data_IF_987024983733
#
_entry.id   IF_987024983733
#
_cell.length_a   1.000
_cell.length_b   1.000
_cell.length_c   1.000
_cell.angle_alpha   90.00
_cell.angle_beta   90.00
_cell.angle_gamma   90.00
#
_symmetry.space_group_name_H-M   'P 1'
#
loop_
_entity.id
_entity.type
_entity.pdbx_description
1 polymer ?
#
# COMPACT_ATOMS: atom_id res chain seq x y z
N UNK A 1 0.64 36.62 1.72
CA UNK A 1 1.63 35.18 1.22
C UNK A 1 2.96 35.16 1.93
N UNK A 2 3.18 33.84 2.79
CA UNK A 2 4.59 33.43 2.14
C UNK A 2 4.90 32.22 3.37
N UNK A 3 4.19 30.78 2.88
CA UNK A 3 5.03 29.85 2.60
C UNK A 3 5.23 29.10 3.66
N UNK A 4 4.90 27.90 4.67
CA UNK A 4 5.57 26.63 5.22
C UNK A 4 6.20 25.57 3.99
N UNK A 5 6.21 24.39 4.11
CA UNK A 5 6.80 23.54 5.43
C UNK A 5 8.37 22.87 5.44
N UNK A 6 9.15 22.71 6.31
CA UNK A 6 9.62 21.94 6.84
C UNK A 6 9.88 21.12 7.96
N UNK A 7 9.87 19.72 7.99
CA UNK A 7 9.91 18.89 9.84
C UNK A 7 9.39 19.27 10.37
N UNK A 8 8.24 18.11 10.82
CA UNK A 8 7.45 18.26 12.03
C UNK A 8 8.19 17.31 13.11
N UNK A 9 8.76 18.05 14.08
CA UNK A 9 9.22 18.23 15.31
C UNK A 9 8.46 17.66 16.09
N UNK A 10 8.10 16.26 16.51
CA UNK A 10 7.12 15.64 16.81
C UNK A 10 7.96 16.02 18.42
N UNK A 11 7.85 16.35 19.41
CA UNK A 11 7.84 16.84 20.86
C UNK A 11 7.39 15.29 22.12
N UNK A 12 7.75 14.61 22.07
CA UNK A 12 7.49 13.63 23.05
C UNK A 12 6.74 13.98 24.36
N UNK A 13 5.80 15.16 24.75
CA UNK A 13 5.20 15.55 25.84
C UNK A 13 4.28 15.63 25.57
N UNK A 14 3.28 15.16 24.20
CA UNK A 14 1.85 15.44 24.36
C UNK A 14 1.30 14.51 24.05
N UNK A 15 1.13 13.60 25.44
CA UNK A 15 -0.22 12.26 25.37
C UNK A 15 -1.30 12.53 24.73
N UNK A 16 -1.82 13.62 24.78
CA UNK A 16 -3.36 13.92 24.38
C UNK A 16 -3.39 13.92 23.04
N UNK A 17 -1.95 14.32 22.33
CA UNK A 17 -1.88 14.70 20.84
C UNK A 17 -1.87 12.81 20.26
N UNK A 18 -0.98 12.18 21.17
CA UNK A 18 -1.23 10.60 20.24
C UNK A 18 -2.64 9.88 19.94
N UNK A 19 -3.64 10.06 20.65
CA UNK A 19 -5.03 9.55 20.67
C UNK A 19 -5.42 10.62 19.38
N UNK A 20 -5.34 11.77 19.13
CA UNK A 20 -6.06 11.92 18.20
C UNK A 20 -5.17 11.76 16.45
N UNK A 21 -3.68 12.05 16.25
CA UNK A 21 -2.86 11.49 15.51
C UNK A 21 -3.14 10.08 15.17
N UNK A 22 -3.70 8.78 16.12
CA UNK A 22 -4.11 7.36 15.92
C UNK A 22 -5.10 7.82 15.00
N UNK A 23 -6.38 8.26 15.60
CA UNK A 23 -7.82 8.89 14.71
C UNK A 23 -7.12 9.12 13.73
N UNK A 24 -6.75 10.59 13.51
CA UNK A 24 -6.61 10.73 11.72
C UNK A 24 -5.86 10.15 11.18
N UNK A 25 -4.84 8.76 11.53
CA UNK A 25 -4.46 8.20 10.85
C UNK A 25 -4.93 6.91 10.33
N UNK A 26 -5.85 6.34 11.27
CA UNK A 26 -6.65 5.64 11.21
C UNK A 26 -8.10 5.84 9.83
N UNK A 27 -8.59 7.26 9.73
CA UNK A 27 -9.60 7.93 9.10
C UNK A 27 -8.88 8.13 7.56
N UNK A 28 -7.37 8.52 7.54
CA UNK A 28 -6.22 8.43 6.48
C UNK A 28 -6.45 6.87 5.79
N UNK A 29 -6.17 5.81 6.42
CA UNK A 29 -6.12 4.80 6.33
C UNK A 29 -7.40 4.44 5.61
N UNK A 30 -8.72 4.03 6.52
CA UNK A 30 -9.68 3.98 5.81
C UNK A 30 -10.20 4.25 4.40
N UNK A 31 -10.25 5.83 4.47
CA UNK A 31 -10.12 6.61 3.27
C UNK A 31 -9.39 5.96 2.11
N UNK A 32 -8.67 5.67 2.45
CA UNK A 32 -7.42 5.04 1.16
C UNK A 32 -7.82 3.76 1.05
N UNK A 33 -8.12 3.30 1.56
CA UNK A 33 -8.61 1.28 1.58
C UNK A 33 -10.17 1.63 0.27
N UNK A 34 -11.09 2.37 1.39
CA UNK A 34 -12.11 2.60 0.89
C UNK A 34 -11.76 3.24 -1.06
N UNK A 35 -10.98 4.29 -0.93
CA UNK A 35 -11.00 5.36 -2.28
C UNK A 35 -10.86 4.39 -3.40
N UNK A 36 -9.62 3.13 -2.69
CA UNK A 36 -8.83 2.54 -3.60
C UNK A 36 -9.88 1.27 -4.37
N UNK A 37 -10.96 0.99 -3.23
CA UNK A 37 -12.02 -0.23 -3.70
C UNK A 37 -12.89 0.17 -4.42
N UNK A 38 -13.36 1.38 -4.37
CA UNK A 38 -14.51 1.54 -5.31
C UNK A 38 -13.71 2.09 -6.62
N UNK A 39 -12.42 2.54 -7.00
CA UNK A 39 -11.96 2.80 -8.26
C UNK A 39 -11.69 1.36 -9.16
N UNK A 40 -11.57 -0.07 -7.95
CA UNK A 40 -11.65 -0.97 -8.56
C UNK A 40 -13.30 -1.51 -9.09
N UNK A 41 -14.11 -1.18 -8.06
CA UNK A 41 -15.63 -2.00 -8.48
C UNK A 41 -15.81 -1.15 -9.95
N UNK A 42 -15.29 0.47 -10.17
CA UNK A 42 -15.25 0.87 -11.45
C UNK A 42 -14.35 0.70 -12.57
N UNK A 43 -13.54 0.44 -12.45
CA UNK A 43 -12.61 0.18 -13.94
C UNK A 43 -11.50 -1.43 -12.92
N UNK A 44 -11.52 -1.96 -14.16
CA UNK A 44 -10.66 -3.53 -14.01
C UNK A 44 -9.57 -3.13 -13.49
N UNK A 45 -8.99 -3.97 -12.19
CA UNK A 45 -7.49 -3.06 -12.01
C UNK A 45 -6.45 -3.26 -12.87
N UNK A 46 -6.22 -4.71 -13.62
CA UNK A 46 -5.44 -4.23 -15.28
C UNK A 46 -5.01 -3.20 -16.01
N UNK A 47 -6.25 -2.38 -15.99
CA UNK A 47 -6.11 -0.56 -16.27
C UNK A 47 -5.97 0.44 -15.82
N UNK A 48 -5.49 0.33 -14.36
CA UNK A 48 -5.25 0.95 -13.40
C UNK A 48 -4.23 1.22 -13.34
N UNK A 49 -3.57 2.80 -12.91
CA UNK A 49 -2.33 3.09 -12.98
C UNK A 49 -2.55 4.03 -11.60
N UNK A 50 -1.58 3.11 -10.52
CA UNK A 50 -1.39 3.66 -8.94
C UNK A 50 -0.69 4.81 -9.13
N UNK A 51 0.43 5.08 -9.38
CA UNK A 51 1.51 6.25 -9.54
C UNK A 51 1.67 6.28 -11.35
N UNK A 52 2.65 7.26 -11.02
CA UNK A 52 3.44 7.61 -12.90
C UNK A 52 4.48 6.70 -12.65
N UNK A 53 4.97 6.24 -11.49
CA UNK A 53 6.27 4.90 -11.55
C UNK A 53 5.96 3.42 -11.51
N UNK A 54 4.56 2.94 -12.00
CA UNK A 54 4.21 1.75 -11.76
C UNK A 54 5.35 0.94 -12.74
N UNK A 55 5.56 1.44 -13.73
CA UNK A 55 6.37 0.56 -14.06
C UNK A 55 7.99 -0.11 -13.89
N UNK A 56 8.74 1.39 -13.22
CA UNK A 56 9.16 1.11 -12.47
C UNK A 56 9.63 0.47 -11.32
N UNK A 57 8.21 0.57 -10.32
CA UNK A 57 8.20 0.05 -9.23
C UNK A 57 7.91 -1.51 -9.23
N UNK A 58 7.74 -2.31 -10.56
CA UNK A 58 7.21 -2.99 -11.02
C UNK A 58 8.44 -4.19 -11.31
N UNK A 59 9.02 -3.11 -12.23
CA UNK A 59 10.66 -3.94 -12.49
C UNK A 59 11.42 -4.12 -11.43
N UNK A 60 11.43 -3.18 -10.82
CA UNK A 60 12.19 -3.19 -9.45
C UNK A 60 11.97 -4.34 -8.05
N UNK A 61 10.19 -4.32 -7.78
CA UNK A 61 9.74 -5.57 -6.70
C UNK A 61 10.35 -6.90 -8.09
N UNK A 62 10.55 -7.11 -8.76
CA UNK A 62 10.53 -8.51 -9.60
C UNK A 62 12.50 -8.54 -9.28
N UNK A 63 12.95 -7.49 -9.27
CA UNK A 63 14.56 -7.60 -9.16
C UNK A 63 14.86 -7.91 -7.68
N UNK A 64 14.24 -7.25 -6.66
CA UNK A 64 14.73 -7.43 -5.30
C UNK A 64 13.83 -8.38 -4.47
N UNK A 65 12.72 -8.95 -5.10
CA UNK A 65 11.94 -10.15 -5.20
C UNK A 65 11.72 -11.20 -6.18
N UNK A 66 12.68 -11.75 -6.39
CA UNK A 66 12.47 -12.55 -7.74
C UNK A 66 10.72 -13.87 -7.41
N UNK A 67 11.06 -14.44 -6.20
CA UNK A 67 10.26 -14.82 -5.55
C UNK A 67 8.67 -14.78 -5.40
N UNK A 68 8.61 -13.26 -5.41
CA UNK A 68 7.51 -12.79 -5.10
C UNK A 68 5.92 -13.43 -5.60
N UNK A 69 5.20 -13.62 -5.57
CA UNK A 69 4.22 -14.01 -6.11
C UNK A 69 3.17 -13.35 -5.57
N UNK A 70 2.56 -12.26 -6.68
CA UNK A 70 1.38 -11.67 -6.25
C UNK A 70 -0.17 -12.44 -6.15
N UNK A 71 0.17 -13.41 -6.62
CA UNK A 71 -1.27 -14.04 -6.30
C UNK A 71 -1.57 -14.75 -4.85
N UNK A 72 -0.47 -15.32 -4.53
CA UNK A 72 -0.50 -15.85 -3.18
C UNK A 72 -0.20 -14.93 -1.99
N UNK A 73 -1.13 -15.48 -1.00
CA UNK A 73 -0.95 -14.75 0.53
C UNK A 73 -0.01 -14.34 1.24
N UNK A 74 0.00 -13.24 0.80
CA UNK A 74 1.08 -12.59 1.92
C UNK A 74 1.19 -13.41 3.17
N UNK A 75 2.60 -13.61 3.47
CA UNK A 75 2.96 -13.78 4.47
C UNK A 75 3.63 -12.88 5.32
N UNK A 76 3.07 -12.73 6.57
CA UNK A 76 3.36 -11.45 7.35
C UNK A 76 4.62 -11.79 7.99
N UNK A 77 4.72 -13.02 8.57
CA UNK A 77 5.97 -13.31 9.16
C UNK A 77 7.57 -13.41 8.14
N UNK A 78 7.66 -13.48 7.13
CA UNK A 78 9.05 -13.57 6.30
C UNK A 78 8.51 -11.88 5.80
N UNK A 79 7.74 -10.95 5.74
CA UNK A 79 7.99 -9.42 5.69
C UNK A 79 8.28 -9.13 7.40
N UNK A 80 8.06 -9.55 8.20
CA UNK A 80 8.54 -9.63 9.51
C UNK A 80 10.03 -10.18 9.94
N UNK A 81 10.61 -10.61 8.94
CA UNK A 81 11.74 -11.10 9.16
C UNK A 81 13.24 -10.37 8.78
N UNK A 82 13.95 -10.91 9.87
CA UNK A 82 15.33 -9.81 9.94
C UNK A 82 15.40 -9.28 8.31
N UNK A 83 15.91 -10.62 7.49
CA UNK A 83 16.18 -10.64 5.91
C UNK A 83 15.02 -9.57 5.31
N UNK A 84 13.38 -10.00 5.41
CA UNK A 84 12.43 -9.17 4.79
C UNK A 84 12.57 -7.64 5.21
N UNK A 85 12.25 -7.43 6.46
CA UNK A 85 12.55 -6.35 6.95
C UNK A 85 13.76 -5.44 6.56
N UNK A 86 14.86 -5.92 5.97
CA UNK A 86 16.04 -5.33 5.65
C UNK A 86 15.53 -5.05 3.91
N UNK A 87 15.40 -6.17 3.32
CA UNK A 87 14.97 -5.94 1.62
C UNK A 87 13.61 -4.75 1.30
N UNK A 88 13.17 -4.92 2.54
CA UNK A 88 11.61 -3.54 2.03
C UNK A 88 11.66 -2.03 2.59
N UNK A 89 12.73 -2.26 3.69
CA UNK A 89 13.64 -1.17 3.72
C UNK A 89 14.43 -0.41 2.53
N UNK A 90 15.00 -1.36 2.31
CA UNK A 90 15.87 -0.90 1.11
C UNK A 90 14.75 -0.54 -0.22
N UNK A 91 14.80 -1.00 -0.44
CA UNK A 91 13.15 -0.74 -1.39
C UNK A 91 12.64 0.56 -1.27
N UNK A 92 12.21 0.58 0.05
CA UNK A 92 11.34 1.82 0.18
C UNK A 92 11.65 3.31 0.38
N UNK A 93 13.10 2.98 0.96
CA UNK A 93 13.90 4.18 0.77
C UNK A 93 14.02 4.66 -0.86
N UNK A 94 14.78 3.72 -1.63
CA UNK A 94 14.57 4.34 -2.86
C UNK A 94 13.63 4.94 -3.76
N UNK A 95 11.99 5.58 -3.15
CA UNK A 95 11.01 5.94 -3.40
C UNK A 95 11.13 7.55 -2.33
N UNK A 96 11.76 7.74 -1.92
CA UNK A 96 12.02 8.66 -0.03
C UNK A 96 11.48 10.31 -1.07
N UNK A 97 12.08 10.62 -2.49
CA UNK A 97 12.35 11.70 -3.23
C UNK A 97 11.66 11.18 -4.21
N UNK A 98 10.48 10.29 -4.60
CA UNK A 98 9.85 10.02 -5.84
C UNK A 98 8.44 9.90 -5.57
N UNK A 99 7.98 9.52 -4.53
CA UNK A 99 6.84 9.17 -4.04
C UNK A 99 6.69 9.74 -2.86
N UNK A 100 5.21 10.59 -3.08
CA UNK A 100 4.57 11.23 -1.48
C UNK A 100 3.96 10.25 -0.51
N UNK A 101 5.04 10.65 0.74
CA UNK A 101 4.18 9.92 1.87
C UNK A 101 4.70 8.08 1.45
N UNK A 102 5.41 8.04 1.20
CA UNK A 102 6.37 6.74 0.61
C UNK A 102 6.03 5.96 1.63
N UNK A 103 6.21 6.21 2.95
CA UNK A 103 6.34 5.12 4.30
C UNK A 103 5.20 4.97 5.24
N UNK A 104 4.15 6.15 4.83
CA UNK A 104 3.29 6.60 5.49
C UNK A 104 2.32 4.99 5.40
N UNK A 105 1.79 4.70 6.48
CA UNK A 105 1.15 3.22 6.66
C UNK A 105 -0.26 3.20 6.59
N UNK A 106 -0.54 2.02 5.94
CA UNK A 106 -1.61 1.96 5.14
C UNK A 106 -1.93 0.08 5.41
N UNK A 107 -3.45 0.08 4.92
CA UNK A 107 -3.80 -1.87 4.44
C UNK A 107 -3.72 -2.26 3.43
N UNK A 108 -3.49 -3.32 3.32
CA UNK A 108 -3.43 -4.14 2.09
C UNK A 108 -3.95 -5.48 2.03
N UNK A 109 -4.58 -5.93 1.03
CA UNK A 109 -4.88 -6.91 1.17
C UNK A 109 -4.25 -8.67 1.23
N UNK A 110 -4.12 -8.88 2.42
CA UNK A 110 -3.20 -10.57 2.66
C UNK A 110 -3.28 -11.52 1.10
N UNK A 111 -4.49 -11.24 0.35
CA UNK A 111 -4.45 -12.06 -0.49
C UNK A 111 -5.80 -11.36 -1.60
N UNK A 112 -5.04 -11.59 -3.01
CA UNK A 112 -5.75 -10.50 -4.14
C UNK A 112 -7.44 -11.30 -4.48
N UNK A 113 -7.59 -12.62 -3.54
CA UNK A 113 -8.68 -13.25 -3.83
C UNK A 113 -9.94 -13.19 -3.14
N UNK A 114 -9.73 -11.95 -1.80
CA UNK A 114 -10.80 -11.59 -0.88
C UNK A 114 -10.79 -10.08 -0.79
N UNK A 115 -11.91 -9.48 -0.21
CA UNK A 115 -12.40 -8.64 -0.05
C UNK A 115 -11.15 -7.82 1.48
N UNK A 116 -11.44 -6.76 1.47
CA UNK A 116 -10.94 -6.01 2.98
C UNK A 116 -12.04 -6.31 4.05
N UNK A 117 -11.17 -7.43 4.85
CA UNK A 117 -11.97 -7.91 6.14
C UNK A 117 -10.72 -8.50 7.18
N UNK A 118 -11.48 -8.57 8.78
CA UNK A 118 -10.44 -7.93 10.01
C UNK A 118 -9.00 -9.00 9.99
N UNK A 119 -9.71 -10.49 9.03
CA UNK A 119 -8.57 -11.56 8.96
C UNK A 119 -7.06 -11.75 7.87
N UNK A 120 -7.87 -11.01 6.90
CA UNK A 120 -7.34 -11.31 5.17
C UNK A 120 -7.05 -9.65 5.11
N UNK A 121 -6.48 -8.81 5.80
CA UNK A 121 -6.00 -7.15 5.37
C UNK A 121 -5.04 -7.05 6.58
N UNK A 122 -3.57 -6.87 6.11
CA UNK A 122 -2.39 -6.37 6.41
C UNK A 122 -1.90 -5.24 6.99
N UNK A 123 -1.67 -4.67 8.20
CA UNK A 123 -0.85 -3.30 7.34
C UNK A 123 0.02 -3.39 7.01
N UNK A 124 0.63 -2.28 6.17
CA UNK A 124 1.92 -1.95 5.05
C UNK A 124 1.82 -0.36 5.08
N UNK A 125 2.88 -0.03 4.46
CA UNK A 125 3.62 1.05 4.21
C UNK A 125 2.80 1.27 2.76
N UNK A 126 2.87 2.63 2.51
CA UNK A 126 2.09 2.98 0.97
C UNK A 126 3.53 2.21 0.08
N UNK A 127 4.87 2.65 0.17
CA UNK A 127 5.35 1.83 -1.09
C UNK A 127 5.26 -0.09 -1.29
N UNK A 128 4.79 -0.19 0.05
CA UNK A 128 4.35 -1.99 -0.12
C UNK A 128 3.07 -2.16 -0.88
N UNK A 129 2.45 -1.72 -0.54
CA UNK A 129 0.96 -0.77 -0.95
C UNK A 129 0.80 -1.27 -2.45
N UNK A 130 1.68 -0.05 -2.98
CA UNK A 130 2.29 0.12 -4.58
C UNK A 130 2.66 -0.96 -5.22
N UNK A 131 3.90 -1.63 -4.69
CA UNK A 131 4.35 -2.73 -4.91
C UNK A 131 3.42 -3.89 -5.69
N UNK A 132 3.03 -4.27 -4.18
CA UNK A 132 2.13 -5.62 -4.27
C UNK A 132 0.95 -5.60 -5.50
N UNK A 133 -0.12 -4.09 -5.03
CA UNK A 133 -1.33 -4.01 -5.83
C UNK A 133 -0.93 -3.61 -7.24
N UNK A 134 0.54 -2.76 -7.78
CA UNK A 134 0.59 -2.89 -9.01
C UNK A 134 0.81 -4.21 -9.36
N UNK A 135 1.76 -5.13 -8.70
CA UNK A 135 1.99 -6.75 -9.40
C UNK A 135 0.68 -7.15 -10.05
N UNK A 136 -0.16 -6.86 -8.69
CA UNK A 136 -1.81 -7.99 -8.36
C UNK A 136 -2.42 -7.15 -10.21
N UNK A 137 -2.63 -6.16 -10.45
CA UNK A 137 -2.86 -5.18 -11.00
C UNK A 137 -1.95 -5.55 -12.46
N UNK A 138 -1.36 -5.47 -12.80
CA UNK A 138 -0.90 -6.25 -13.89
C UNK A 138 -0.88 -7.50 -14.38
N UNK A 139 -1.11 -8.39 -13.43
CA UNK A 139 -1.42 -9.74 -13.31
C UNK A 139 -2.96 -9.92 -13.51
N UNK A 140 -3.64 -8.86 -13.56
CA UNK A 140 -5.13 -8.92 -14.03
C UNK A 140 -5.90 -9.81 -12.30
N UNK A 141 -4.78 -10.09 -11.60
CA UNK A 141 -5.61 -10.62 -10.37
C UNK A 141 -6.65 -9.41 -9.60
N UNK A 142 -7.05 -8.60 -9.77
CA UNK A 142 -7.76 -7.76 -9.43
C UNK A 142 -9.58 -7.17 -9.90
N UNK A 143 -9.13 -7.74 -11.61
CA UNK A 143 -10.22 -7.53 -12.39
C UNK A 143 -11.86 -8.68 -11.98
N UNK A 144 -11.50 -9.49 -10.69
CA UNK A 144 -12.73 -9.83 -10.41
C UNK A 144 -13.46 -9.18 -9.51
N UNK A 145 -12.96 -7.98 -9.14
CA UNK A 145 -13.64 -6.96 -8.05
C UNK A 145 -14.67 -6.38 -9.15
N UNK A 146 -13.92 -5.79 -10.25
CA UNK A 146 -15.03 -4.64 -11.17
C UNK A 146 -15.90 -5.48 -12.17
N UNK A 147 -15.33 -7.71 -12.10
CA UNK A 147 -16.40 -8.14 -12.65
C UNK A 147 -17.84 -8.71 -11.66
N UNK A 148 -17.41 -8.48 -10.44
CA UNK A 148 -18.47 -8.94 -9.19
C UNK A 148 -19.16 -7.52 -9.14
N UNK A 149 -18.78 -6.37 -8.84
CA UNK A 149 -19.18 -5.11 -9.09
C UNK A 149 -20.33 -5.22 -9.78
N UNK A 150 -20.11 -4.94 -11.31
CA UNK A 150 -20.79 -5.38 -12.35
C UNK A 150 -21.31 -5.94 -13.10
N UNK A 151 -21.71 -6.89 -12.18
CA UNK A 151 -23.00 -8.56 -12.19
C UNK A 151 -23.98 -8.18 -10.84
N UNK A 152 -23.81 -7.16 -10.30
CA UNK A 152 -25.17 -6.52 -9.22
C UNK A 152 -26.08 -5.82 -10.30
#
# INVERSE_FOLDING_TARGET
MSLGPAGANINAKEADNFEDIEKQFAVKVVQHVETYWNILEKVPGSKLRLTKLDDEIYEHLKKEFPDFDASATINEDDMKSKEGKERWRNFINQYENKVDDYNFGTMLRASPKTEYDQQGTIFAVRMQFYAVEIARNREGLNDWVYEKAQSK
#
